data_IF_329904763795
#
_entry.id   IF_329904763795
#
_cell.length_a   1.000
_cell.length_b   1.000
_cell.length_c   1.000
_cell.angle_alpha   90.00
_cell.angle_beta   90.00
_cell.angle_gamma   90.00
#
_symmetry.space_group_name_H-M   'P 1'
#
loop_
_entity.id
_entity.type
_entity.pdbx_description
1 polymer ?
#
# COMPACT_ATOMS: atom_id res chain seq x y z
N UNK A 1 -40.16 -11.20 9.83
CA UNK A 1 -39.37 -9.91 9.85
C UNK A 1 -38.11 -9.81 10.68
N UNK A 2 -37.19 -10.67 10.15
CA UNK A 2 -35.40 -11.06 11.05
C UNK A 2 -34.90 -9.68 10.84
N UNK A 3 -34.66 -8.65 11.72
CA UNK A 3 -34.18 -7.39 11.61
C UNK A 3 -32.36 -8.08 12.44
N UNK A 4 -31.85 -8.76 11.14
CA UNK A 4 -30.52 -9.03 11.42
C UNK A 4 -29.80 -7.62 11.97
N UNK A 5 -28.85 -7.47 13.67
CA UNK A 5 -28.47 -6.75 13.85
C UNK A 5 -27.18 -6.82 13.25
N UNK A 6 -26.96 -5.98 12.05
CA UNK A 6 -25.81 -5.77 11.86
C UNK A 6 -24.79 -4.93 13.30
N UNK A 7 -24.09 -5.71 13.62
CA UNK A 7 -22.90 -5.40 14.67
C UNK A 7 -21.80 -4.21 13.42
N UNK A 8 -21.63 -3.16 13.95
CA UNK A 8 -21.04 -2.36 13.05
C UNK A 8 -19.56 -2.87 12.72
N UNK A 9 -19.36 -3.38 11.91
CA UNK A 9 -18.03 -3.36 11.79
C UNK A 9 -17.06 -2.60 11.86
N UNK A 10 -16.30 -2.51 13.18
CA UNK A 10 -15.39 -1.15 13.74
C UNK A 10 -15.12 -0.30 12.72
N UNK A 11 -15.33 0.63 11.96
CA UNK A 11 -14.30 1.15 11.34
C UNK A 11 -13.14 1.58 11.85
N UNK A 12 -11.96 1.21 10.89
CA UNK A 12 -11.03 1.19 11.27
C UNK A 12 -10.37 2.41 10.94
N UNK A 13 -10.16 3.30 11.61
CA UNK A 13 -9.75 4.68 11.34
C UNK A 13 -8.77 4.47 9.84
N UNK A 14 -9.32 5.19 9.24
CA UNK A 14 -8.76 4.84 7.82
C UNK A 14 -7.33 5.99 8.02
N UNK A 15 -6.26 5.82 7.83
CA UNK A 15 -4.72 7.02 7.69
C UNK A 15 -5.67 8.22 7.25
N UNK A 16 -5.18 9.07 7.32
CA UNK A 16 -5.81 10.39 6.94
C UNK A 16 -5.26 10.45 5.97
N UNK A 17 -5.89 10.19 4.75
CA UNK A 17 -5.85 10.12 3.35
C UNK A 17 -5.82 11.52 2.74
N UNK A 18 -5.45 11.86 1.59
CA UNK A 18 -5.80 12.82 0.70
C UNK A 18 -7.12 12.83 -0.64
N UNK A 19 -8.06 13.03 0.54
CA UNK A 19 -9.48 13.19 0.49
C UNK A 19 -10.17 14.18 -0.93
N UNK A 20 -8.69 14.85 -1.20
CA UNK A 20 -9.40 15.89 -2.08
C UNK A 20 -9.20 15.94 -3.37
N UNK A 21 -10.30 14.87 -4.49
CA UNK A 21 -10.64 14.59 -5.99
C UNK A 21 -10.77 12.76 -5.59
N UNK A 22 -10.70 12.42 -4.27
CA UNK A 22 -10.84 10.89 -4.17
C UNK A 22 -12.16 10.57 -4.87
N UNK A 23 -12.29 10.05 -5.44
CA UNK A 23 -13.59 9.52 -6.30
C UNK A 23 -13.89 7.97 -6.36
N UNK A 24 -13.20 6.92 -5.69
CA UNK A 24 -13.26 5.80 -5.94
C UNK A 24 -11.63 5.16 -4.83
N UNK A 25 -11.95 4.32 -3.83
CA UNK A 25 -11.35 3.81 -3.05
C UNK A 25 -11.44 2.21 -2.40
N UNK A 26 -10.66 1.47 -2.98
CA UNK A 26 -10.80 0.19 -2.61
C UNK A 26 -9.48 -0.60 -2.03
N UNK A 27 -9.51 -1.04 -0.91
CA UNK A 27 -8.78 -1.67 0.33
C UNK A 27 -8.41 -2.95 -0.65
N UNK A 28 -9.60 -3.54 -1.20
CA UNK A 28 -9.84 -5.19 -1.76
C UNK A 28 -9.57 -5.89 -0.47
N UNK A 29 -10.29 -5.52 0.60
CA UNK A 29 -10.26 -6.50 1.91
C UNK A 29 -11.54 -7.12 1.77
N UNK A 30 -11.49 -7.88 0.97
CA UNK A 30 -12.66 -8.37 0.57
C UNK A 30 -14.12 -8.79 1.45
N UNK A 31 -15.08 -8.88 1.57
CA UNK A 31 -16.34 -8.98 2.52
C UNK A 31 -16.61 -10.57 1.97
N UNK A 32 -16.94 -11.41 2.86
CA UNK A 32 -17.37 -12.95 2.24
C UNK A 32 -18.82 -12.83 2.47
N UNK A 33 -19.87 -13.09 1.32
CA UNK A 33 -21.01 -12.98 2.20
C UNK A 33 -21.43 -14.82 0.93
N UNK A 34 -22.45 -15.39 1.48
CA UNK A 34 -22.33 -17.29 0.85
C UNK A 34 -23.27 -16.51 -0.77
N UNK A 35 -21.87 -16.91 -1.64
CA UNK A 35 -22.18 -17.36 -3.33
C UNK A 35 -21.79 -15.20 -3.52
N UNK A 36 -21.18 -14.41 -2.52
CA UNK A 36 -20.92 -13.42 -3.22
C UNK A 36 -19.79 -13.02 -2.49
N UNK A 37 -18.66 -11.99 -3.09
CA UNK A 37 -17.39 -11.47 -2.45
C UNK A 37 -17.46 -9.98 -3.67
N UNK A 38 -17.59 -8.58 -2.08
CA UNK A 38 -17.54 -8.01 -2.12
C UNK A 38 -16.63 -6.92 -2.22
N UNK A 39 -15.82 -6.16 -2.91
CA UNK A 39 -14.78 -5.06 -2.47
C UNK A 39 -15.59 -3.93 -2.16
N UNK A 40 -15.89 -3.35 -0.99
CA UNK A 40 -16.45 -2.18 -0.68
C UNK A 40 -15.58 -0.95 -1.11
N UNK A 41 -16.14 0.28 -1.50
CA UNK A 41 -15.35 1.56 -1.71
C UNK A 41 -15.46 2.20 -0.79
N UNK A 42 -14.45 3.35 -0.06
CA UNK A 42 -14.53 4.10 0.64
C UNK A 42 -14.35 5.42 0.80
N UNK A 43 -14.44 5.95 -0.88
CA UNK A 43 -14.46 6.93 -1.17
C UNK A 43 -15.63 7.66 -0.69
N UNK A 44 -16.45 6.97 -0.02
CA UNK A 44 -17.67 8.03 -0.25
C UNK A 44 -18.88 7.67 -1.09
N UNK A 45 -18.51 7.52 -1.99
CA UNK A 45 -19.44 7.36 -3.57
C UNK A 45 -20.34 5.71 -3.86
N UNK A 46 -20.32 5.22 -2.73
CA UNK A 46 -20.76 3.76 -2.76
C UNK A 46 -21.00 2.96 -3.92
N UNK A 47 -19.14 2.74 -4.25
CA UNK A 47 -19.29 2.23 -5.45
C UNK A 47 -18.56 0.88 -5.65
N UNK A 48 -19.09 0.35 -4.68
CA UNK A 48 -18.88 -1.01 -4.05
C UNK A 48 -18.58 -1.72 -5.18
N UNK A 49 -17.79 -2.80 -5.47
CA UNK A 49 -17.41 -4.15 -6.43
C UNK A 49 -17.58 -5.01 -5.91
N UNK A 50 -17.59 -6.05 -7.10
CA UNK A 50 -18.40 -7.91 -7.26
C UNK A 50 -17.10 -8.23 -6.98
N UNK A 51 -16.66 -9.21 -7.30
CA UNK A 51 -15.27 -10.05 -7.59
C UNK A 51 -16.11 -11.57 -8.10
N UNK A 52 -15.31 -11.38 -9.66
CA UNK A 52 -15.89 -12.00 -10.36
C UNK A 52 -14.93 -13.36 -10.58
N UNK A 53 -15.50 -14.70 -9.95
CA UNK A 53 -14.49 -15.46 -10.51
C UNK A 53 -14.58 -16.45 -8.92
N UNK A 54 -13.71 -17.40 -8.70
CA UNK A 54 -13.29 -18.56 -7.47
C UNK A 54 -13.01 -17.10 -6.27
N UNK A 55 -12.70 -18.00 -5.05
CA UNK A 55 -12.59 -17.19 -3.95
C UNK A 55 -10.97 -16.66 -4.30
N UNK A 56 -11.04 -15.18 -4.33
CA UNK A 56 -9.48 -14.88 -4.41
C UNK A 56 -8.70 -14.09 -3.37
N UNK A 57 -8.78 -14.02 -2.07
CA UNK A 57 -8.36 -13.76 -0.91
C UNK A 57 -6.91 -14.25 -0.76
N UNK A 58 -5.79 -13.02 -0.41
CA UNK A 58 -4.85 -13.38 -0.26
C UNK A 58 -4.01 -12.49 0.69
N UNK A 59 -2.95 -12.69 1.08
CA UNK A 59 -1.99 -11.39 2.00
C UNK A 59 -2.02 -10.42 1.01
N UNK A 60 -2.62 -8.93 1.43
CA UNK A 60 -2.26 -7.89 0.36
C UNK A 60 -1.35 -7.17 1.06
N UNK A 61 -1.14 -5.94 0.18
CA UNK A 61 -0.19 -5.14 0.79
C UNK A 61 -0.57 -4.52 2.25
N UNK A 62 -1.60 -3.88 2.22
CA UNK A 62 -2.48 -3.73 3.68
C UNK A 62 -3.11 -4.89 3.76
N UNK A 63 -2.73 -5.91 5.35
CA UNK A 63 -3.90 -6.71 5.64
C UNK A 63 -3.87 -7.82 4.88
N UNK A 64 -5.29 -7.85 3.88
CA UNK A 64 -5.47 -8.86 2.88
C UNK A 64 -6.00 -8.11 1.56
N UNK A 65 -5.73 -8.68 0.74
CA UNK A 65 -5.19 -8.42 -0.58
C UNK A 65 -6.23 -9.34 -1.63
N UNK A 66 -6.08 -8.77 -3.04
CA UNK A 66 -7.27 -9.85 -4.16
C UNK A 66 -5.50 -10.64 -4.30
N UNK A 67 -5.67 -11.66 -4.83
CA UNK A 67 -4.84 -12.53 -5.70
C UNK A 67 -5.79 -12.92 -6.91
N UNK A 68 -6.25 -12.30 -7.96
CA UNK A 68 -6.60 -12.55 -8.95
C UNK A 68 -5.51 -13.66 -10.03
N UNK A 69 -5.83 -14.70 -9.65
CA UNK A 69 -5.39 -15.94 -10.32
C UNK A 69 -6.58 -16.25 -11.27
N UNK A 70 -6.06 -16.63 -12.75
CA UNK A 70 -6.99 -16.78 -13.69
C UNK A 70 -7.50 -15.71 -14.26
N UNK A 71 -9.18 -16.00 -14.20
CA UNK A 71 -9.84 -15.42 -14.57
C UNK A 71 -10.70 -14.36 -14.00
N UNK A 72 -10.40 -14.18 -12.51
CA UNK A 72 -10.47 -13.29 -11.46
C UNK A 72 -10.50 -11.49 -11.94
N UNK A 73 -10.96 -10.92 -11.29
CA UNK A 73 -11.52 -9.82 -11.44
C UNK A 73 -12.68 -9.22 -11.10
N UNK A 74 -12.61 -7.59 -10.48
CA UNK A 74 -13.37 -7.40 -10.11
C UNK A 74 -14.61 -5.61 -10.82
N UNK A 75 -15.76 -6.42 -10.65
CA UNK A 75 -16.84 -5.26 -11.60
C UNK A 75 -17.07 -4.06 -10.48
N UNK A 76 -17.34 -3.00 -11.06
CA UNK A 76 -17.93 -1.57 -10.62
C UNK A 76 -19.11 -1.24 -11.58
N UNK A 77 -20.11 -1.07 -10.38
CA UNK A 77 -21.21 -0.20 -11.90
C UNK A 77 -20.53 1.03 -12.64
N UNK A 78 -21.08 1.23 -14.02
CA UNK A 78 -20.61 2.13 -14.12
C UNK A 78 -21.32 4.17 -13.53
N UNK A 79 -20.18 4.45 -13.07
CA UNK A 79 -20.67 5.41 -12.60
C UNK A 79 -19.92 7.05 -13.01
N UNK A 80 -20.55 8.21 -13.20
CA UNK A 80 -20.18 9.32 -13.85
C UNK A 80 -18.97 9.69 -13.10
N UNK A 81 -18.90 9.66 -11.80
CA UNK A 81 -17.43 9.75 -10.75
C UNK A 81 -16.54 9.37 -11.35
N UNK A 82 -16.54 7.95 -12.29
CA UNK A 82 -15.11 7.14 -12.89
C UNK A 82 -15.13 7.61 -14.32
N UNK A 83 -16.17 8.74 -15.29
CA UNK A 83 -16.00 9.11 -16.59
C UNK A 83 -15.39 10.42 -16.47
N UNK A 84 -14.21 10.45 -16.82
CA UNK A 84 -13.54 11.93 -16.82
C UNK A 84 -13.45 12.84 -17.50
N UNK A 85 -14.46 12.53 -18.91
CA UNK A 85 -14.36 13.28 -20.01
C UNK A 85 -13.27 13.84 -20.58
N UNK A 86 -13.07 15.35 -20.60
CA UNK A 86 -12.05 16.17 -20.94
C UNK A 86 -10.80 16.06 -19.43
N UNK A 87 -11.40 15.82 -18.48
CA UNK A 87 -10.78 16.66 -17.51
C UNK A 87 -9.88 15.97 -16.69
N UNK A 88 -8.89 16.15 -15.81
CA UNK A 88 -7.86 15.57 -15.14
C UNK A 88 -8.21 14.80 -14.16
N UNK A 89 -7.05 13.45 -14.35
CA UNK A 89 -7.41 12.25 -13.39
C UNK A 89 -5.75 11.66 -12.82
N UNK A 90 -6.51 10.82 -11.85
CA UNK A 90 -4.89 9.66 -11.15
C UNK A 90 -6.19 8.58 -11.12
N UNK A 91 -4.93 7.54 -11.41
CA UNK A 91 -5.36 5.92 -11.21
C UNK A 91 -4.07 5.40 -10.23
N UNK A 92 -4.18 4.79 -8.75
CA UNK A 92 -3.29 4.45 -8.51
C UNK A 92 -3.42 3.09 -7.77
N UNK A 93 -2.59 2.11 -7.49
CA UNK A 93 -2.88 0.78 -6.95
C UNK A 93 -1.29 0.33 -6.45
N UNK A 94 -1.42 -0.28 -5.28
CA UNK A 94 -0.64 -1.56 -4.64
C UNK A 94 -0.44 -3.01 -5.49
N UNK A 95 0.37 -2.89 -6.38
CA UNK A 95 0.75 -4.21 -6.87
C UNK A 95 1.79 -5.14 -6.86
N UNK A 96 1.71 -6.74 -7.16
CA UNK A 96 2.86 -7.43 -6.97
C UNK A 96 2.44 -8.47 -8.23
N UNK A 97 3.54 -8.34 -8.87
CA UNK A 97 3.83 -9.21 -10.14
C UNK A 97 4.70 -10.38 -10.17
N UNK A 98 4.15 -11.24 -10.59
CA UNK A 98 5.23 -13.20 -10.77
C UNK A 98 5.55 -13.69 -11.94
N UNK A 99 5.02 -12.84 -13.03
CA UNK A 99 5.42 -13.47 -14.18
C UNK A 99 5.50 -12.15 -15.07
N UNK A 100 6.91 -11.82 -15.56
CA UNK A 100 7.15 -10.72 -16.32
C UNK A 100 7.12 -10.81 -17.82
N UNK A 101 6.65 -11.98 -18.45
CA UNK A 101 6.50 -12.52 -19.60
C UNK A 101 5.46 -12.30 -20.35
N UNK A 102 4.06 -11.94 -19.98
CA UNK A 102 2.80 -11.80 -20.59
C UNK A 102 2.67 -10.18 -21.01
N UNK A 103 1.68 -10.55 -22.02
CA UNK A 103 1.44 -9.30 -22.73
C UNK A 103 0.86 -7.73 -21.84
N UNK A 104 -0.31 -7.26 -22.23
CA UNK A 104 -1.01 -6.75 -21.32
C UNK A 104 -1.33 -7.20 -19.64
N UNK A 105 -1.06 -7.05 -18.56
CA UNK A 105 -1.70 -7.15 -17.77
C UNK A 105 -2.56 -5.94 -16.75
N UNK A 106 -4.13 -5.56 -16.98
CA UNK A 106 -4.62 -4.76 -16.81
C UNK A 106 -4.72 -4.51 -14.85
N UNK A 107 -4.28 -3.63 -14.93
CA UNK A 107 -4.78 -3.17 -13.14
C UNK A 107 -5.90 -2.36 -13.25
N UNK A 108 -6.39 -1.25 -14.25
CA UNK A 108 -7.57 -0.86 -14.26
C UNK A 108 -8.64 -0.34 -15.38
N UNK A 109 -9.44 -0.70 -15.89
CA UNK A 109 -10.13 -0.20 -16.93
C UNK A 109 -11.63 0.34 -17.10
N UNK A 110 -11.39 1.57 -17.52
CA UNK A 110 -13.32 1.89 -17.66
C UNK A 110 -13.01 2.15 -19.01
N UNK A 111 -13.77 1.33 -20.16
CA UNK A 111 -13.86 1.01 -21.70
C UNK A 111 -15.14 1.21 -22.07
N UNK A 112 -15.55 1.66 -23.14
CA UNK A 112 -16.89 1.61 -23.39
C UNK A 112 -16.64 0.35 -24.65
N UNK A 113 -18.42 0.19 -25.17
CA UNK A 113 -18.60 -0.39 -26.52
C UNK A 113 -17.97 0.11 -27.67
N UNK A 114 -18.06 1.75 -27.51
CA UNK A 114 -17.86 2.48 -28.36
C UNK A 114 -16.04 2.33 -28.84
N UNK A 115 -15.40 1.90 -27.69
CA UNK A 115 -14.37 1.85 -27.86
C UNK A 115 -13.45 3.33 -26.62
N UNK A 116 -14.29 3.98 -26.24
CA UNK A 116 -13.83 5.19 -25.28
C UNK A 116 -13.15 4.79 -24.36
N UNK A 117 -12.74 5.54 -23.45
CA UNK A 117 -12.35 4.96 -22.18
C UNK A 117 -10.82 5.12 -21.93
N UNK A 118 -9.93 4.37 -20.75
CA UNK A 118 -9.08 4.68 -20.43
C UNK A 118 -8.71 2.81 -19.89
N UNK A 119 -7.12 2.88 -19.38
CA UNK A 119 -7.05 0.91 -19.81
C UNK A 119 -5.58 1.50 -18.62
N UNK A 120 -5.13 1.40 -17.39
CA UNK A 120 -4.20 1.32 -16.64
C UNK A 120 -3.59 0.13 -16.67
N UNK A 121 -2.55 -0.44 -16.98
CA UNK A 121 -1.74 -1.67 -17.21
C UNK A 121 0.00 -1.65 -16.73
N UNK A 122 -0.07 -2.74 -16.61
CA UNK A 122 1.54 -3.52 -16.78
C UNK A 122 1.40 -4.42 -18.47
N UNK A 123 3.00 -4.13 -19.16
CA UNK A 123 3.12 -4.44 -20.46
C UNK A 123 4.46 -4.70 -20.48
N UNK A 124 4.79 -5.75 -21.63
CA UNK A 124 6.10 -6.56 -21.83
C UNK A 124 7.06 -6.13 -20.81
N UNK A 125 8.31 -6.95 -20.37
CA UNK A 125 9.39 -6.30 -19.67
C UNK A 125 9.07 -5.53 -18.51
N UNK A 126 7.67 -5.31 -18.06
CA UNK A 126 7.37 -4.81 -16.49
C UNK A 126 7.19 -3.28 -16.81
N UNK A 127 6.48 -2.82 -17.58
CA UNK A 127 7.19 -1.36 -18.11
C UNK A 127 5.34 -1.22 -17.29
N UNK A 128 4.83 0.30 -17.19
CA UNK A 128 3.59 0.68 -16.76
C UNK A 128 2.97 1.25 -18.22
N UNK A 129 1.92 0.90 -18.53
CA UNK A 129 1.11 1.25 -20.05
C UNK A 129 0.08 1.75 -19.20
N UNK A 130 -0.59 3.25 -19.93
CA UNK A 130 -1.79 3.91 -20.04
C UNK A 130 -2.22 3.91 -21.37
N UNK A 131 -3.46 3.78 -21.62
CA UNK A 131 -4.00 3.44 -22.98
C UNK A 131 -5.25 4.50 -22.23
N UNK A 132 -5.19 5.38 -23.93
CA UNK A 132 -6.82 5.85 -23.60
C UNK A 132 -7.54 6.45 -24.67
N UNK A 133 -8.54 6.50 -25.04
CA UNK A 133 -8.98 6.98 -26.46
C UNK A 133 -10.66 7.47 -25.92
N UNK A 134 -10.21 8.36 -27.24
CA UNK A 134 -11.68 9.62 -27.61
C UNK A 134 -12.09 9.33 -28.96
N UNK A 135 -12.57 10.13 -29.27
CA UNK A 135 -13.51 9.86 -30.56
C UNK A 135 -12.31 9.85 -31.35
N UNK A 136 -11.06 10.03 -31.40
CA UNK A 136 -10.17 10.08 -32.87
C UNK A 136 -9.33 8.42 -32.27
N UNK A 137 -10.02 7.57 -31.53
CA UNK A 137 -9.18 6.30 -31.39
C UNK A 137 -8.01 6.23 -30.26
N UNK A 138 -7.86 4.65 -30.14
CA UNK A 138 -6.67 4.55 -29.51
C UNK A 138 -5.14 5.06 -29.35
N UNK A 139 -4.74 5.29 -28.27
CA UNK A 139 -3.12 5.72 -27.85
C UNK A 139 -2.87 5.73 -26.71
N UNK A 140 -1.62 4.71 -27.05
CA UNK A 140 -0.76 3.95 -25.91
C UNK A 140 0.33 4.56 -25.59
N UNK A 141 0.74 5.16 -23.76
CA UNK A 141 1.55 5.67 -23.46
C UNK A 141 2.65 4.97 -22.96
N UNK A 142 3.45 4.94 -22.46
CA UNK A 142 4.59 4.11 -21.92
C UNK A 142 5.16 4.59 -20.57
N UNK A 143 5.30 3.91 -19.94
CA UNK A 143 6.63 4.62 -18.31
C UNK A 143 7.96 4.03 -19.50
N UNK A 144 9.18 5.10 -19.27
CA UNK A 144 10.53 4.80 -19.64
C UNK A 144 11.22 3.69 -19.58
N UNK A 145 11.86 3.42 -20.33
CA UNK A 145 12.29 1.69 -20.34
C UNK A 145 13.36 1.29 -18.99
N UNK A 146 13.99 2.79 -19.00
CA UNK A 146 15.03 2.43 -17.76
C UNK A 146 13.98 1.97 -16.31
N UNK A 147 12.70 2.26 -16.18
CA UNK A 147 11.77 2.05 -15.07
C UNK A 147 10.71 0.77 -15.52
N UNK A 148 11.30 -0.54 -14.70
CA UNK A 148 10.87 -1.32 -14.63
C UNK A 148 10.09 -1.97 -12.95
N UNK A 149 9.13 -2.78 -13.13
CA UNK A 149 8.71 -3.58 -11.75
C UNK A 149 9.56 -4.59 -11.56
N UNK A 150 9.89 -5.17 -10.13
CA UNK A 150 10.81 -6.01 -9.84
C UNK A 150 9.64 -7.55 -9.51
N UNK A 151 9.85 -8.45 -10.20
CA UNK A 151 9.22 -9.80 -9.47
C UNK A 151 9.16 -9.95 -8.56
N UNK A 152 7.89 -10.54 -7.66
CA UNK A 152 7.83 -11.00 -6.36
C UNK A 152 7.79 -9.91 -5.86
N UNK A 153 7.36 -8.50 -6.23
CA UNK A 153 8.27 -7.14 -5.01
C UNK A 153 6.38 -6.70 -5.23
N UNK A 154 5.97 -5.80 -3.67
CA UNK A 154 4.90 -5.28 -3.97
C UNK A 154 5.51 -3.45 -4.86
N UNK A 155 4.98 -3.12 -5.66
CA UNK A 155 5.15 -1.80 -6.19
C UNK A 155 3.91 -1.03 -6.07
N UNK A 156 4.11 -0.05 -5.42
CA UNK A 156 2.66 1.90 -5.63
C UNK A 156 3.34 1.69 -7.22
N UNK A 157 1.83 1.55 -7.78
CA UNK A 157 1.88 2.25 -9.37
C UNK A 157 1.03 3.47 -9.75
N UNK A 158 1.35 4.39 -9.92
CA UNK A 158 0.42 5.21 -10.18
C UNK A 158 0.52 6.10 -11.69
N UNK A 159 -0.39 6.50 -12.41
CA UNK A 159 -0.70 7.43 -14.00
C UNK A 159 -1.13 8.84 -13.32
N UNK A 160 -0.74 9.48 -13.21
CA UNK A 160 -1.70 11.25 -12.98
C UNK A 160 -1.18 11.60 -14.81
N UNK A 161 -3.12 12.13 -14.81
CA UNK A 161 -2.97 12.83 -16.29
C UNK A 161 -3.75 13.97 -16.15
N UNK A 162 -2.90 15.14 -16.00
CA UNK A 162 -3.34 16.27 -16.34
C UNK A 162 -3.29 16.87 -17.36
N UNK A 163 -4.60 17.03 -17.57
CA UNK A 163 -5.15 18.18 -19.16
C UNK A 163 -5.99 19.09 -19.09
N UNK A 164 -6.06 19.86 -17.88
CA UNK A 164 -6.85 21.06 -17.70
C UNK A 164 -5.36 22.12 -17.13
N UNK A 165 -4.36 21.59 -16.79
CA UNK A 165 -3.28 22.85 -15.84
C UNK A 165 -2.19 22.77 -16.84
N UNK A 166 -1.44 23.39 -16.31
CA UNK A 166 0.20 23.77 -17.05
C UNK A 166 1.53 23.04 -15.96
N UNK A 167 2.26 21.77 -16.51
CA UNK A 167 1.92 21.46 -17.65
C UNK A 167 1.22 20.16 -18.51
N UNK A 168 0.34 20.15 -19.60
CA UNK A 168 -0.01 19.06 -19.83
C UNK A 168 0.47 18.09 -20.04
N UNK A 169 0.24 17.36 -19.22
CA UNK A 169 1.25 15.96 -19.31
C UNK A 169 0.26 14.42 -18.89
N UNK A 170 0.98 13.08 -19.57
CA UNK A 170 0.82 11.91 -18.26
C UNK A 170 2.18 11.50 -17.61
N UNK A 171 1.87 11.95 -16.23
CA UNK A 171 3.42 11.11 -15.81
C UNK A 171 3.13 10.17 -14.78
N UNK A 172 4.22 8.82 -15.30
CA UNK A 172 4.08 7.22 -15.01
C UNK A 172 4.46 7.91 -13.52
N UNK A 173 4.17 6.84 -12.35
CA UNK A 173 5.19 6.85 -10.82
C UNK A 173 5.50 5.09 -10.72
N UNK A 174 6.32 5.00 -10.32
CA UNK A 174 6.77 3.80 -9.60
C UNK A 174 7.35 4.04 -8.11
N UNK A 175 6.80 3.37 -7.03
CA UNK A 175 7.32 3.55 -5.75
C UNK A 175 7.25 5.51 -5.30
N UNK A 176 6.47 6.04 -5.64
CA UNK A 176 6.41 7.78 -5.76
C UNK A 176 7.67 8.27 -6.96
N UNK A 177 8.05 7.69 -7.21
CA UNK A 177 9.00 7.66 -8.01
C UNK A 177 9.17 8.78 -9.47
N UNK A 178 9.31 9.38 -10.16
CA UNK A 178 8.75 9.54 -11.91
C UNK A 178 9.14 8.34 -12.29
N UNK A 179 8.66 7.79 -13.10
CA UNK A 179 8.86 6.98 -14.31
C UNK A 179 8.62 7.05 -15.74
N UNK A 180 8.39 8.44 -16.14
CA UNK A 180 8.36 8.66 -17.53
C UNK A 180 7.28 9.82 -17.28
N UNK A 181 6.92 10.08 -18.61
CA UNK A 181 5.83 11.25 -18.95
C UNK A 181 5.43 11.26 -20.31
N UNK A 182 4.25 11.50 -21.11
CA UNK A 182 3.66 11.75 -22.01
C UNK A 182 3.32 12.83 -22.68
N UNK A 183 2.44 13.69 -23.56
CA UNK A 183 1.19 14.40 -23.92
C UNK A 183 -0.37 13.52 -23.99
N UNK A 184 -1.18 13.62 -23.00
CA UNK A 184 -2.32 12.64 -23.03
C UNK A 184 -3.09 13.39 -24.03
N UNK A 185 -4.42 12.65 -24.76
CA UNK A 185 -5.16 12.81 -25.41
C UNK A 185 -5.88 13.95 -24.09
N UNK A 186 -6.54 14.57 -25.82
CA UNK A 186 -7.48 16.06 -24.90
C UNK A 186 -8.96 15.98 -25.19
N UNK A 187 -9.04 14.65 -26.20
CA UNK A 187 -11.02 14.67 -26.47
C UNK A 187 -11.30 13.67 -25.19
N UNK A 188 -12.88 13.16 -25.53
CA UNK A 188 -13.76 13.18 -24.42
C UNK A 188 -13.51 11.21 -24.16
N UNK A 189 -12.81 11.15 -22.75
CA UNK A 189 -12.85 9.86 -22.75
C UNK A 189 -13.96 8.92 -21.56
N UNK A 190 -15.49 9.81 -21.52
CA UNK A 190 -15.96 8.84 -21.21
C UNK A 190 -16.56 7.55 -21.87
N UNK A 191 -16.64 6.71 -20.76
CA UNK A 191 -17.68 5.67 -21.07
C UNK A 191 -18.85 5.55 -20.08
N UNK A 192 -19.74 5.28 -20.98
CA UNK A 192 -21.34 5.51 -20.67
C UNK A 192 -22.19 4.28 -20.69
N UNK A 193 -21.61 2.93 -20.44
CA UNK A 193 -22.61 1.60 -20.84
C UNK A 193 -21.41 0.45 -19.83
N UNK A 194 -20.43 0.37 -20.14
CA UNK A 194 -19.87 -0.78 -19.47
C UNK A 194 -19.41 -0.05 -17.91
N UNK A 195 -19.10 -1.74 -17.08
CA UNK A 195 -18.56 -1.65 -15.63
C UNK A 195 -17.23 -1.16 -15.68
N UNK A 196 -17.26 -0.22 -14.41
CA UNK A 196 -15.61 0.20 -14.54
C UNK A 196 -14.70 -1.61 -13.94
N UNK A 197 -13.28 -2.25 -13.98
CA UNK A 197 -13.17 -2.76 -14.02
C UNK A 197 -11.55 -2.83 -12.97
N UNK A 198 -11.46 -3.68 -11.90
CA UNK A 198 -10.13 -4.10 -11.11
C UNK A 198 -9.88 -5.12 -11.85
N UNK A 199 -8.12 -5.14 -12.36
CA UNK A 199 -7.73 -6.26 -12.66
C UNK A 199 -8.51 -7.10 -13.85
N UNK A 200 -9.43 -6.34 -14.76
CA UNK A 200 -9.93 -7.24 -15.79
C UNK A 200 -10.11 -6.63 -17.13
N UNK A 201 -9.65 -6.94 -18.20
CA UNK A 201 -10.56 -6.34 -19.51
C UNK A 201 -11.51 -6.78 -20.26
N UNK A 202 -12.24 -5.60 -21.01
CA UNK A 202 -13.24 -5.50 -21.69
C UNK A 202 -13.36 -7.00 -22.56
N UNK A 203 -12.73 -6.69 -23.34
CA UNK A 203 -12.58 -7.46 -24.58
C UNK A 203 -11.49 -8.88 -24.60
N UNK A 204 -10.70 -8.83 -23.51
CA UNK A 204 -9.66 -9.58 -23.86
C UNK A 204 -9.45 -10.25 -22.66
N UNK A 205 -9.81 -11.77 -22.27
CA UNK A 205 -9.29 -12.44 -20.91
C UNK A 205 -7.90 -12.96 -20.98
N UNK A 206 -7.10 -12.73 -21.90
CA UNK A 206 -5.61 -13.05 -21.96
C UNK A 206 -5.08 -11.66 -21.40
N UNK A 207 -5.45 -10.55 -20.87
CA UNK A 207 -5.11 -9.32 -20.65
C UNK A 207 -5.59 -9.21 -18.92
N UNK A 208 -6.32 -9.99 -18.63
CA UNK A 208 -6.40 -9.77 -17.25
C UNK A 208 -5.13 -9.95 -16.16
N UNK A 209 -5.09 -8.72 -15.34
CA UNK A 209 -4.23 -9.27 -14.03
C UNK A 209 -3.26 -10.39 -13.76
N UNK A 210 -4.21 -11.23 -13.56
CA UNK A 210 -3.29 -12.76 -13.13
C UNK A 210 -2.60 -12.95 -11.47
N UNK A 211 -2.10 -11.78 -11.04
CA UNK A 211 -1.41 -11.41 -9.53
C UNK A 211 -2.06 -10.66 -9.05
N UNK A 212 -1.66 -10.43 -8.05
CA UNK A 212 -2.02 -9.51 -6.56
C UNK A 212 -2.01 -8.03 -6.65
N UNK A 213 -3.06 -7.45 -6.22
CA UNK A 213 -3.94 -6.10 -6.35
C UNK A 213 -4.57 -5.61 -5.15
N UNK A 214 -3.96 -4.30 -4.81
CA UNK A 214 -4.22 -4.14 -3.30
C UNK A 214 -4.46 -2.44 -3.31
N UNK A 215 -4.94 -1.96 -2.80
CA UNK A 215 -5.23 -0.21 -2.36
C UNK A 215 -5.49 0.63 -4.24
N UNK A 216 -6.92 0.21 -4.82
CA UNK A 216 -6.73 0.73 -5.70
C UNK A 216 -7.73 2.45 -5.38
N UNK A 217 -6.76 3.18 -6.12
CA UNK A 217 -7.55 4.57 -5.96
C UNK A 217 -7.52 5.23 -7.15
N UNK A 218 -8.63 6.34 -7.24
CA UNK A 218 -9.60 6.94 -8.05
C UNK A 218 -8.86 8.02 -7.75
N UNK A 219 -9.07 9.09 -8.65
CA UNK A 219 -8.90 10.70 -8.69
C UNK A 219 -9.64 11.63 -9.13
N UNK A 220 -10.67 12.27 -9.49
CA UNK A 220 -10.73 13.14 -10.49
C UNK A 220 -10.06 14.24 -10.56
N UNK A 221 -8.81 14.52 -10.31
CA UNK A 221 -7.85 15.32 -10.93
C UNK A 221 -6.47 14.85 -11.08
N UNK A 222 -5.34 15.05 -11.47
CA UNK A 222 -4.31 15.33 -11.73
C UNK A 222 -3.30 15.19 -10.06
N UNK A 223 -2.50 14.65 -9.34
CA UNK A 223 -2.01 13.97 -8.76
C UNK A 223 -0.54 14.76 -8.66
N UNK A 224 -0.08 15.79 -8.34
CA UNK A 224 1.50 16.10 -7.96
C UNK A 224 2.64 14.89 -7.16
N UNK A 225 3.18 14.93 -7.73
CA UNK A 225 4.21 13.78 -7.19
C UNK A 225 4.36 13.53 -5.26
N UNK A 226 4.03 14.98 -4.88
CA UNK A 226 4.18 14.91 -3.45
C UNK A 226 2.77 13.70 -2.93
N UNK A 227 1.67 14.41 -3.27
CA UNK A 227 0.38 13.65 -3.44
C UNK A 227 0.44 12.45 -3.85
N UNK A 228 1.53 11.81 -4.76
CA UNK A 228 1.44 10.77 -4.88
C UNK A 228 1.96 9.67 -3.91
N UNK A 229 3.30 10.27 -3.62
CA UNK A 229 3.73 10.31 -2.28
C UNK A 229 3.03 9.81 -1.01
N UNK A 230 2.11 10.94 -0.34
CA UNK A 230 0.79 10.60 0.36
C UNK A 230 -0.15 9.19 0.20
N UNK A 231 -0.39 9.01 -1.11
CA UNK A 231 -1.32 8.06 -0.95
C UNK A 231 -0.72 6.66 -0.97
N UNK A 232 0.66 6.65 -1.56
CA UNK A 232 1.28 5.21 -1.10
C UNK A 232 1.59 4.99 0.09
N UNK A 233 1.96 6.18 1.01
CA UNK A 233 2.03 5.83 2.10
C UNK A 233 0.59 6.59 3.70
N UNK A 234 0.04 5.92 3.64
CA UNK A 234 -1.35 6.24 4.15
C UNK A 234 -1.04 6.87 5.66
N UNK A 235 -0.30 7.24 5.83
CA UNK A 235 0.06 7.38 7.11
C UNK A 235 1.02 6.29 7.97
N UNK A 236 0.97 7.02 9.36
CA UNK A 236 1.89 6.36 11.12
C UNK A 236 0.75 5.08 10.47
N UNK A 237 1.43 3.52 10.69
CA UNK A 237 0.43 2.35 11.29
C UNK A 237 -0.60 2.68 12.51
N UNK A 238 -1.37 2.47 12.81
CA UNK A 238 -2.30 2.16 13.34
C UNK A 238 -1.82 1.45 14.72
N UNK A 239 -2.38 1.88 15.81
CA UNK A 239 -1.77 0.57 17.09
C UNK A 239 -2.91 -0.66 16.81
N UNK A 240 -3.00 -1.37 16.50
CA UNK A 240 -3.70 -2.33 16.34
C UNK A 240 -3.26 -3.85 16.64
N UNK A 241 -3.43 -3.68 17.54
CA UNK A 241 -2.80 -5.09 18.59
C UNK A 241 -3.61 -6.26 18.66
N UNK A 242 -4.59 -6.50 17.77
CA UNK A 242 -5.27 -7.73 17.59
C UNK A 242 -4.79 -8.37 16.24
N UNK A 243 -4.28 -7.23 15.12
CA UNK A 243 -3.59 -7.72 14.54
C UNK A 243 -2.31 -9.00 14.94
N UNK A 244 -1.69 -8.47 15.36
CA UNK A 244 -0.15 -9.01 16.20
C UNK A 244 -0.49 -10.16 17.53
N UNK A 245 -1.67 -9.89 18.00
CA UNK A 245 -1.79 -11.20 19.16
C UNK A 245 -2.84 -11.95 19.07
N UNK A 246 -3.58 -12.17 17.98
CA UNK A 246 -4.72 -12.73 18.11
C UNK A 246 -4.58 -14.39 17.01
N UNK A 247 -3.15 -14.09 16.31
CA UNK A 247 -2.45 -15.11 15.78
C UNK A 247 -1.29 -15.70 16.30
N UNK A 248 -1.53 -16.93 16.72
CA UNK A 248 -0.14 -17.61 18.13
C UNK A 248 0.75 -17.45 17.10
N UNK A 249 0.45 -18.27 15.82
CA UNK A 249 2.22 -17.98 15.15
C UNK A 249 2.75 -16.71 14.87
N UNK A 250 2.06 -15.93 14.29
CA UNK A 250 1.98 -14.41 14.11
C UNK A 250 3.18 -13.54 15.26
N UNK A 251 2.18 -14.32 16.53
CA UNK A 251 2.24 -13.49 17.59
C UNK A 251 3.91 -13.70 17.98
N UNK A 252 4.25 -15.57 17.85
CA UNK A 252 5.70 -16.19 18.49
C UNK A 252 6.89 -16.22 17.41
N UNK A 253 6.50 -15.96 15.92
CA UNK A 253 7.34 -16.00 15.06
C UNK A 253 7.71 -14.62 14.51
N UNK A 254 6.93 -13.30 15.22
CA UNK A 254 7.89 -11.61 14.89
C UNK A 254 7.88 -11.07 16.46
N UNK A 255 9.00 -10.34 15.97
CA UNK A 255 9.80 -10.17 17.62
C UNK A 255 9.28 -7.88 17.21
N UNK A 256 10.36 -7.51 18.33
CA UNK A 256 10.29 -5.99 18.00
C UNK A 256 10.66 -5.28 16.85
N UNK A 257 11.59 -6.01 15.52
CA UNK A 257 11.94 -4.97 14.64
C UNK A 257 10.67 -5.64 13.62
N UNK A 258 10.35 -6.75 13.87
CA UNK A 258 9.16 -7.00 12.75
C UNK A 258 8.07 -6.07 12.91
N UNK A 259 7.76 -5.89 14.28
CA UNK A 259 6.73 -5.13 14.83
C UNK A 259 6.88 -3.22 14.22
N UNK A 260 8.09 -3.06 14.41
CA UNK A 260 8.17 -1.77 14.04
C UNK A 260 8.45 -1.51 12.94
N UNK A 261 9.04 -2.39 12.19
CA UNK A 261 8.45 -2.18 10.49
C UNK A 261 7.32 -2.37 9.55
N UNK A 262 6.51 -2.71 10.60
CA UNK A 262 5.22 -3.34 10.89
C UNK A 262 5.25 -4.30 9.22
N UNK A 263 6.25 -5.68 9.42
CA UNK A 263 6.26 -6.59 8.43
C UNK A 263 6.29 -8.04 9.46
N UNK A 264 4.90 -8.04 9.42
CA UNK A 264 5.17 -9.85 10.16
C UNK A 264 5.51 -10.70 8.78
N UNK A 265 6.86 -10.96 9.06
CA UNK A 265 7.55 -11.57 7.97
C UNK A 265 7.53 -13.78 8.31
N UNK A 266 7.64 -13.79 9.75
CA UNK A 266 7.31 -14.98 10.27
C UNK A 266 8.78 -15.62 10.51
N UNK A 267 9.94 -14.88 10.26
CA UNK A 267 11.30 -15.06 10.56
C UNK A 267 12.05 -14.61 11.42
N UNK A 268 11.23 -13.84 12.57
CA UNK A 268 11.95 -13.16 14.05
C UNK A 268 13.19 -12.51 13.47
N UNK A 269 12.58 -10.95 12.43
CA UNK A 269 13.82 -10.61 11.79
C UNK A 269 14.62 -9.93 12.66
N UNK A 270 15.94 -9.87 12.55
CA UNK A 270 17.18 -9.32 13.09
C UNK A 270 17.46 -7.71 12.18
N UNK A 271 18.06 -6.26 12.59
CA UNK A 271 18.36 -5.89 12.16
C UNK A 271 19.76 -6.19 11.12
N UNK A 272 19.62 -5.78 9.61
CA UNK A 272 21.17 -6.24 8.58
C UNK A 272 20.88 -7.17 8.64
N UNK A 273 19.89 -8.48 8.63
CA UNK A 273 20.58 -9.94 8.24
C UNK A 273 19.70 -9.67 6.57
N UNK A 274 19.18 -9.13 6.49
CA UNK A 274 17.91 -9.28 5.04
C UNK A 274 19.03 -8.66 3.99
N UNK A 275 19.87 -7.40 4.52
CA UNK A 275 21.05 -6.57 3.62
C UNK A 275 22.05 -7.03 4.05
N UNK A 276 22.50 -8.25 4.51
CA UNK A 276 23.58 -9.15 4.85
C UNK A 276 24.68 -8.38 5.73
N UNK A 277 23.94 -6.65 6.52
CA UNK A 277 24.68 -6.52 7.34
C UNK A 277 24.45 -6.17 8.87
N UNK A 278 24.22 -7.48 9.12
CA UNK A 278 23.71 -7.89 10.39
C UNK A 278 24.20 -7.86 11.40
N UNK A 279 23.87 -6.85 12.75
CA UNK A 279 24.79 -6.60 13.76
C UNK A 279 25.55 -7.74 14.45
N UNK A 280 26.42 -6.95 13.94
CA UNK A 280 27.70 -7.79 14.93
C UNK A 280 27.73 -8.21 16.48
N UNK A 281 27.08 -7.21 17.20
CA UNK A 281 27.43 -6.66 18.62
C UNK A 281 26.00 -6.32 19.23
N UNK A 282 25.41 -6.29 20.45
CA UNK A 282 24.64 -5.85 20.91
C UNK A 282 25.04 -4.74 21.75
N UNK A 283 24.88 -3.04 20.51
CA UNK A 283 25.26 -2.20 21.04
C UNK A 283 24.64 -0.79 20.32
N UNK A 284 24.41 0.48 20.81
CA UNK A 284 23.91 1.10 19.97
C UNK A 284 24.23 1.75 18.25
N UNK A 285 25.86 1.49 18.24
CA UNK A 285 26.38 1.45 17.25
C UNK A 285 26.41 0.76 16.02
N UNK A 286 26.14 -0.86 16.99
CA UNK A 286 26.38 -1.49 15.78
C UNK A 286 24.87 -1.82 15.38
N UNK A 287 23.74 -1.83 16.16
CA UNK A 287 22.51 -2.16 15.94
C UNK A 287 21.80 -0.58 14.78
N UNK A 288 22.31 0.33 15.21
CA UNK A 288 22.15 1.44 14.37
C UNK A 288 22.29 1.06 12.80
N UNK A 289 23.51 0.77 12.21
CA UNK A 289 24.02 0.80 11.38
C UNK A 289 23.71 -0.71 10.49
N UNK A 290 22.93 -1.29 11.34
CA UNK A 290 22.68 -2.48 10.61
C UNK A 290 21.19 -2.27 10.10
N UNK A 291 20.28 -1.58 11.48
CA UNK A 291 19.28 -1.29 10.70
C UNK A 291 19.04 0.18 9.35
N UNK A 292 20.06 1.35 9.66
CA UNK A 292 20.68 1.40 8.40
C UNK A 292 20.42 0.64 7.05
N UNK A 293 21.43 0.00 7.43
CA UNK A 293 21.55 -0.89 6.01
C UNK A 293 19.79 -1.50 5.48
N UNK A 294 19.05 -1.78 6.33
CA UNK A 294 18.00 -1.91 5.85
C UNK A 294 16.78 -0.95 5.73
N UNK A 295 17.25 0.26 5.66
CA UNK A 295 16.77 1.49 4.77
C UNK A 295 15.90 2.02 5.78
N UNK A 296 16.45 1.83 7.46
CA UNK A 296 15.93 2.75 8.33
C UNK A 296 16.85 4.65 8.61
N UNK A 297 16.12 5.55 8.40
CA UNK A 297 16.59 6.57 8.41
C UNK A 297 16.87 7.10 10.00
N UNK A 298 18.19 7.39 10.31
CA UNK A 298 18.18 8.06 11.29
C UNK A 298 17.37 9.51 11.36
N UNK A 299 16.87 9.88 12.63
CA UNK A 299 16.69 11.08 12.94
C UNK A 299 17.28 12.11 13.86
N UNK A 300 17.72 13.06 14.02
CA UNK A 300 18.67 13.48 14.94
C UNK A 300 17.52 13.82 16.52
N UNK A 301 16.00 14.38 16.22
CA UNK A 301 15.35 14.75 17.06
C UNK A 301 14.13 13.81 17.32
N UNK A 302 13.23 14.17 18.09
CA UNK A 302 11.50 13.50 18.33
C UNK A 302 10.90 13.30 16.64
N UNK A 303 10.28 12.59 16.54
CA UNK A 303 9.70 12.82 14.89
C UNK A 303 8.59 14.08 15.47
N UNK A 304 8.75 14.62 15.67
CA UNK A 304 7.78 16.02 15.10
C UNK A 304 7.67 16.58 14.21
N UNK A 305 8.53 16.26 13.42
CA UNK A 305 8.72 16.88 11.53
C UNK A 305 8.98 15.62 10.90
N UNK A 306 8.29 14.29 11.41
CA UNK A 306 7.81 13.55 10.29
C UNK A 306 6.66 13.85 9.33
N UNK A 307 6.97 13.89 8.04
CA UNK A 307 5.78 13.95 7.22
C UNK A 307 4.82 13.01 7.56
N UNK A 308 3.67 13.22 6.81
CA UNK A 308 2.43 12.35 7.36
C UNK A 308 2.25 10.89 6.49
N UNK A 309 3.28 10.84 5.61
CA UNK A 309 3.71 9.29 5.31
C UNK A 309 4.88 8.74 5.98
N UNK A 310 5.18 9.12 7.10
CA UNK A 310 6.32 8.59 7.63
C UNK A 310 6.03 7.95 8.95
N UNK A 311 6.95 6.78 8.85
CA UNK A 311 6.27 6.08 10.34
C UNK A 311 7.93 6.39 11.36
N UNK A 312 7.74 6.46 12.36
CA UNK A 312 8.48 6.64 13.43
C UNK A 312 8.59 5.39 14.40
N UNK A 313 10.22 5.86 14.84
CA UNK A 313 10.73 3.94 15.34
C UNK A 313 12.21 4.41 16.22
N UNK A 314 11.90 4.31 17.65
CA UNK A 314 12.80 4.28 18.41
C UNK A 314 13.79 2.93 18.80
N UNK A 315 14.91 3.08 18.88
CA UNK A 315 15.66 2.42 19.35
C UNK A 315 16.25 2.27 20.99
N UNK A 316 16.71 1.50 21.27
CA UNK A 316 16.86 0.90 22.67
C UNK A 316 17.81 -0.22 23.02
N UNK A 317 18.84 -0.31 23.38
CA UNK A 317 19.74 -1.01 23.65
C UNK A 317 20.00 -1.49 25.46
N UNK A 318 20.47 -2.66 25.60
CA UNK A 318 20.89 -3.08 27.04
C UNK A 318 22.38 -3.87 26.32
N UNK A 319 23.56 -2.97 26.57
CA UNK A 319 24.78 -3.38 26.11
C UNK A 319 25.44 -4.91 26.35
N UNK A 320 25.44 -5.30 25.20
CA UNK A 320 26.20 -6.95 24.98
C UNK A 320 24.97 -8.19 25.27
N UNK A 321 23.76 -7.71 25.40
CA UNK A 321 22.35 -8.56 26.14
C UNK A 321 21.32 -8.30 24.67
N UNK A 322 20.83 -7.61 24.11
CA UNK A 322 19.33 -6.96 23.95
C UNK A 322 19.72 -6.02 23.24
N UNK A 323 18.62 -5.81 22.16
CA UNK A 323 17.91 -4.71 21.64
C UNK A 323 16.49 -4.53 21.34
N UNK A 324 16.12 -3.54 21.56
CA UNK A 324 14.44 -3.01 21.69
C UNK A 324 14.26 -2.16 20.69
N UNK A 325 12.80 -2.16 20.08
CA UNK A 325 12.36 -1.25 19.05
C UNK A 325 10.88 -0.68 19.63
N UNK A 326 10.33 0.43 19.59
CA UNK A 326 9.13 1.21 19.41
C UNK A 326 8.86 1.61 18.23
N UNK A 327 7.95 1.66 17.80
CA UNK A 327 7.32 1.89 16.80
C UNK A 327 5.91 3.18 17.32
N UNK A 328 6.14 4.78 16.26
CA UNK A 328 5.39 5.49 16.75
C UNK A 328 3.69 5.41 15.75
N UNK A 329 2.51 5.24 16.87
CA UNK A 329 1.38 5.17 15.94
C UNK A 329 0.75 6.63 15.86
N UNK A 330 -0.57 6.13 14.72
CA UNK A 330 -1.09 7.74 14.41
C UNK A 330 -1.31 8.55 15.16
N UNK A 331 -2.43 7.93 16.32
CA UNK A 331 -2.72 8.14 17.95
C UNK A 331 -1.30 8.93 17.91
N UNK A 332 -0.49 9.45 18.33
CA UNK A 332 0.68 10.12 18.59
C UNK A 332 1.45 9.03 19.77
N UNK A 333 0.51 7.67 20.09
CA UNK A 333 1.16 7.14 21.24
C UNK A 333 2.59 5.87 20.31
N UNK A 334 3.21 5.66 21.38
CA UNK A 334 4.20 4.82 21.25
C UNK A 334 3.84 3.26 21.19
N UNK A 335 4.06 2.27 20.74
CA UNK A 335 3.74 0.83 21.00
C UNK A 335 4.94 0.04 20.67
N UNK A 336 4.77 -1.09 21.28
CA UNK A 336 6.09 -2.40 21.32
C UNK A 336 5.27 -3.78 21.12
N UNK A 337 6.51 -4.67 20.36
CA UNK A 337 6.27 -5.91 20.60
C UNK A 337 7.85 -6.66 21.36
N UNK A 338 7.51 -7.08 22.45
CA UNK A 338 8.37 -7.45 22.88
C UNK A 338 8.70 -9.28 22.90
N UNK A 339 9.73 -9.54 21.83
CA UNK A 339 9.78 -10.66 21.15
C UNK A 339 8.79 -12.04 21.00
N UNK A 340 8.84 -12.89 21.61
CA UNK A 340 7.47 -13.70 21.48
C UNK A 340 6.27 -13.12 21.44
N UNK A 341 5.85 -12.37 22.97
CA UNK A 341 4.73 -11.81 23.00
C UNK A 341 3.92 -11.00 22.39
N UNK A 342 2.73 -10.59 23.27
CA UNK A 342 2.09 -9.55 22.63
C UNK A 342 2.57 -8.29 22.47
N UNK A 343 2.24 -7.45 21.17
CA UNK A 343 2.01 -5.80 21.15
C UNK A 343 1.39 -5.41 22.08
N UNK A 344 2.32 -3.91 22.48
CA UNK A 344 1.30 -3.18 24.05
C UNK A 344 1.63 -1.94 23.62
N UNK A 345 0.94 -1.55 23.42
CA UNK A 345 1.26 0.41 24.16
C UNK A 345 1.71 1.01 25.51
N UNK A 346 2.04 -0.29 26.46
CA UNK A 346 2.11 0.02 27.57
C UNK A 346 3.72 -0.09 27.63
N UNK A 347 4.64 0.73 28.60
CA UNK A 347 5.58 -0.17 29.34
C UNK A 347 5.44 -1.10 30.27
N UNK A 348 6.47 -1.36 30.75
CA UNK A 348 7.49 -2.34 31.80
C UNK A 348 6.33 -1.57 33.33
N UNK A 349 6.16 -0.71 33.68
CA UNK A 349 5.56 0.01 34.76
C UNK A 349 3.62 -0.13 34.46
N UNK A 350 3.18 -0.68 33.12
CA UNK A 350 1.68 -0.80 32.94
C UNK A 350 1.37 0.67 31.97
N UNK A 351 2.32 1.85 31.97
CA UNK A 351 1.72 2.81 31.76
C UNK A 351 1.75 3.34 30.07
N UNK A 352 0.35 4.32 29.55
CA UNK A 352 0.95 4.43 27.73
C UNK A 352 2.59 4.96 28.13
N UNK A 353 2.66 4.84 27.10
CA UNK A 353 4.60 5.16 25.88
C UNK A 353 4.02 6.49 25.52
N UNK A 354 4.29 7.88 26.09
CA UNK A 354 3.99 8.99 25.20
C UNK A 354 5.27 9.18 24.63
N UNK A 355 6.37 8.51 24.98
CA UNK A 355 7.90 9.10 25.20
C UNK A 355 9.06 7.76 24.98
N UNK A 356 9.31 6.90 24.27
CA UNK A 356 10.12 6.01 24.20
C UNK A 356 11.67 6.58 25.50
N UNK A 357 12.16 7.54 25.27
CA UNK A 357 13.01 7.77 26.46
C UNK A 357 12.84 8.26 28.28
N UNK A 358 11.53 8.39 28.27
CA UNK A 358 11.18 8.60 29.38
C UNK A 358 10.13 6.89 30.01
N UNK A 359 9.97 6.14 29.40
CA UNK A 359 9.15 5.11 29.45
C UNK A 359 9.89 4.13 30.38
N UNK A 360 9.22 3.02 31.11
CA UNK A 360 9.79 1.82 32.02
C UNK A 360 10.53 0.89 30.63
N UNK A 361 11.62 1.22 30.29
CA UNK A 361 11.96 -0.09 29.24
C UNK A 361 12.94 -1.34 29.99
N UNK A 362 12.70 -1.38 31.24
CA UNK A 362 13.39 -2.36 31.75
C UNK A 362 15.41 -2.97 31.89
N UNK A 363 15.41 -3.28 31.12
CA UNK A 363 16.76 -3.78 31.21
C UNK A 363 17.86 -2.87 29.78
N UNK A 364 16.50 -1.83 29.43
CA UNK A 364 17.67 -1.46 27.65
C UNK A 364 17.87 -0.29 28.70
N UNK A 365 19.24 -0.09 29.33
CA UNK A 365 19.53 1.32 29.62
C UNK A 365 20.05 2.51 28.77
N UNK A 366 20.25 2.07 27.47
CA UNK A 366 20.74 2.98 26.45
C UNK A 366 19.29 2.96 25.20
N UNK A 367 19.23 4.48 25.32
CA UNK A 367 18.43 4.98 23.99
C UNK A 367 19.24 5.35 23.29
N UNK A 368 19.05 4.77 21.77
CA UNK A 368 20.14 5.15 20.76
C UNK A 368 19.92 6.28 20.09
N UNK A 369 18.21 6.93 19.59
CA UNK A 369 17.99 7.83 18.76
C UNK A 369 16.66 6.94 18.50
N UNK A 370 16.06 8.28 17.35
CA UNK A 370 15.14 7.87 16.48
C UNK A 370 15.08 7.72 15.31
N UNK A 371 14.56 7.08 14.79
CA UNK A 371 14.37 6.47 13.12
C UNK A 371 12.97 6.96 12.57
N UNK A 372 13.16 7.27 11.37
CA UNK A 372 12.36 7.22 10.04
C UNK A 372 12.07 6.00 9.55
N UNK A 373 10.85 5.56 8.70
CA UNK A 373 10.53 4.45 8.34
C UNK A 373 9.99 5.09 7.47
N UNK A 374 10.31 4.71 5.97
CA UNK A 374 9.00 4.54 5.29
C UNK A 374 7.98 3.50 5.58
N UNK A 375 6.82 3.87 5.62
CA UNK A 375 5.92 3.26 5.96
C UNK A 375 5.19 2.21 4.94
N UNK A 376 6.18 1.23 5.04
CA UNK A 376 5.80 0.12 4.77
C UNK A 376 4.96 -0.91 5.35
N UNK A 377 3.03 -0.47 5.05
CA UNK A 377 2.26 -1.17 6.31
C UNK A 377 1.94 -2.21 6.01
N UNK A 378 2.40 -2.78 5.19
CA UNK A 378 2.08 -4.00 4.57
C UNK A 378 2.43 -5.30 5.45
N UNK A 379 1.49 -5.48 6.19
CA UNK A 379 0.84 -6.70 7.57
C UNK A 379 1.34 -7.84 6.75
N UNK A 380 2.37 -8.47 5.50
CA UNK A 380 2.59 -9.93 4.98
C UNK A 380 3.63 -10.46 4.54
N UNK A 381 3.61 -12.09 4.19
CA UNK A 381 4.88 -12.13 4.19
C UNK A 381 5.80 -11.68 2.61
N UNK A 382 7.05 -12.08 2.77
CA UNK A 382 7.56 -11.65 1.96
C UNK A 382 8.07 -10.27 1.46
N UNK A 383 8.31 -9.39 2.25
CA UNK A 383 8.98 -8.25 2.72
C UNK A 383 10.43 -8.35 2.90
N UNK A 384 11.28 -7.98 1.63
CA UNK A 384 12.66 -8.33 1.37
C UNK A 384 13.21 -7.61 2.25
N UNK A 385 13.26 -6.61 2.68
CA UNK A 385 13.74 -5.25 3.37
C UNK A 385 14.45 -5.36 4.84
N UNK A 386 13.48 -6.91 5.68
CA UNK A 386 14.13 -7.36 7.16
C UNK A 386 13.35 -8.65 6.76
N UNK A 387 14.38 -9.65 7.28
CA UNK A 387 14.66 -11.13 7.90
C UNK A 387 14.93 -11.61 9.08
#
# INVERSE_FOLDING_TARGET
>A
VLAALLSPVASQAVPIRLTAGLVGEWHLQTIYWPGLELAPDTSGYNQTGRVIGPKASSYGWMYSGVNLTGDQYITVNNSPNLNFGTGSFTLAAWIRITDTNRGIKTIIENRGTDGRGYSFAVYGGNQLLLQMADETGWLNFHAEDTWSLVPNRWHHVAVSVNRTGWPVNVTFYIDGFRAGFATPKMGNINNTNLPFMIGGHKDWSGARFGDRIDEVLVYNRALPMWDVWSIMNPGRPNYNPSFWNNNSNRKRKNNCYNYTNNKATDTFAQPGRASGAQSPAMSCFWVHRAAEADGLVPVPDYPNTLLDFQSGAALVVAPGRDYHWYRLAEDGTWSHKPGQTSATNRDNSGNIITDPRTANRGIYSDFCGFFMLWSDIAEGYGHENIN
#
